data_IF_140333731242
#
_entry.id   IF_140333731242
#
_cell.length_a   1.000
_cell.length_b   1.000
_cell.length_c   1.000
_cell.angle_alpha   90.00
_cell.angle_beta   90.00
_cell.angle_gamma   90.00
#
_symmetry.space_group_name_H-M   'P 1'
#
loop_
_entity.id
_entity.type
_entity.pdbx_description
1 polymer ?
#
# COMPACT_ATOMS: atom_id res chain seq x y z
N UNK A 1 -20.70 -17.94 7.07
CA UNK A 1 -19.03 -17.65 6.90
C UNK A 1 -19.40 -17.29 4.69
N UNK A 2 -18.55 -16.56 4.27
CA UNK A 2 -18.59 -16.16 3.33
C UNK A 2 -17.13 -15.68 2.73
N UNK A 3 -17.07 -15.64 1.42
CA UNK A 3 -15.83 -15.07 0.42
C UNK A 3 -16.11 -14.05 0.16
N UNK A 4 -15.00 -12.95 0.31
CA UNK A 4 -15.71 -12.00 -0.26
C UNK A 4 -14.20 -11.49 -1.01
N UNK A 5 -14.36 -10.90 -2.35
CA UNK A 5 -13.63 -10.46 -3.20
C UNK A 5 -14.34 -9.31 -3.93
N UNK A 6 -13.21 -8.78 -3.70
CA UNK A 6 -14.16 -6.80 -3.78
C UNK A 6 -12.56 -6.29 -4.28
N UNK A 7 -12.18 -6.03 -6.04
CA UNK A 7 -11.71 -5.63 -6.57
C UNK A 7 -11.46 -4.01 -6.33
N UNK A 8 -10.40 -3.11 -6.15
CA UNK A 8 -10.09 -1.89 -5.84
C UNK A 8 -9.27 -1.21 -6.21
N UNK A 9 -9.18 -0.02 -6.83
CA UNK A 9 -7.80 0.72 -7.13
C UNK A 9 -7.47 2.00 -5.81
N UNK A 10 -6.32 1.69 -5.60
CA UNK A 10 -5.89 3.25 -5.07
C UNK A 10 -5.10 3.93 -5.26
N UNK A 11 -4.59 5.06 -5.27
CA UNK A 11 -4.13 6.09 -5.34
C UNK A 11 -3.39 6.71 -4.49
N UNK A 12 -1.79 6.32 -4.55
CA UNK A 12 -1.06 6.84 -2.96
C UNK A 12 -0.05 8.00 -3.56
N UNK A 13 0.67 8.58 -2.68
CA UNK A 13 1.75 9.46 -2.85
C UNK A 13 2.99 9.28 -1.59
N UNK A 14 4.33 8.99 -1.66
CA UNK A 14 5.24 8.97 -0.70
C UNK A 14 6.07 10.13 -1.16
N UNK A 15 6.22 10.73 -0.28
CA UNK A 15 7.37 11.93 -0.07
C UNK A 15 8.84 11.31 0.70
N UNK A 16 9.94 10.94 -0.03
CA UNK A 16 11.43 10.30 0.39
C UNK A 16 12.73 11.78 0.83
N UNK A 17 12.67 11.44 1.63
CA UNK A 17 13.61 13.26 2.03
C UNK A 17 14.69 12.10 1.91
N UNK A 18 15.60 12.78 1.59
CA UNK A 18 17.30 12.50 1.29
C UNK A 18 18.39 13.37 2.26
N UNK A 19 18.99 12.95 3.19
CA UNK A 19 19.98 14.24 3.53
C UNK A 19 21.30 13.66 2.99
N UNK A 20 22.01 14.63 2.38
CA UNK A 20 23.11 13.76 2.24
C UNK A 20 24.21 14.30 2.51
N UNK A 21 25.40 14.01 2.82
CA UNK A 21 26.11 14.83 4.03
C UNK A 21 27.59 14.34 2.99
N UNK A 22 27.62 15.69 2.78
CA UNK A 22 29.16 15.79 1.74
C UNK A 22 30.48 16.02 2.79
N UNK A 23 31.05 14.98 3.11
CA UNK A 23 32.35 14.74 3.94
C UNK A 23 33.24 15.74 3.16
N UNK A 24 33.39 16.23 1.93
CA UNK A 24 34.25 16.89 1.84
C UNK A 24 34.55 18.82 1.48
N UNK A 25 33.18 19.01 1.48
CA UNK A 25 32.61 20.50 1.22
C UNK A 25 31.36 21.15 2.56
N UNK A 26 31.76 20.33 3.69
CA UNK A 26 30.78 20.50 4.77
C UNK A 26 29.63 21.06 4.25
N UNK A 27 28.27 21.05 3.89
CA UNK A 27 27.29 21.27 3.15
C UNK A 27 26.22 20.12 2.94
N UNK A 28 25.57 20.31 3.77
CA UNK A 28 24.35 19.39 3.47
C UNK A 28 23.60 19.78 2.44
N UNK A 29 23.21 18.47 1.72
CA UNK A 29 22.19 19.14 0.50
C UNK A 29 20.53 18.12 0.61
N UNK A 30 19.40 18.69 0.57
CA UNK A 30 18.13 18.36 1.09
C UNK A 30 17.73 18.31 -0.53
N UNK A 31 17.21 16.83 -0.57
CA UNK A 31 16.66 16.47 -1.94
C UNK A 31 15.38 15.62 -1.46
N UNK A 32 14.29 16.41 -1.60
CA UNK A 32 12.41 16.04 -1.58
C UNK A 32 12.29 15.11 -2.61
N UNK A 33 12.07 13.99 -3.03
CA UNK A 33 11.68 13.06 -3.92
C UNK A 33 10.37 12.72 -3.76
N UNK A 34 9.11 13.11 -4.66
CA UNK A 34 7.69 12.26 -4.77
C UNK A 34 7.63 11.35 -5.27
N UNK A 35 7.37 9.93 -4.81
CA UNK A 35 7.03 9.07 -5.81
C UNK A 35 5.17 8.38 -5.60
N UNK A 36 4.35 8.75 -6.82
CA UNK A 36 2.87 8.51 -7.03
C UNK A 36 3.20 6.97 -7.43
N UNK A 37 2.09 6.21 -6.89
CA UNK A 37 1.87 4.67 -6.80
C UNK A 37 0.39 5.09 -7.01
N UNK A 38 -0.26 3.99 -8.04
CA UNK A 38 -1.57 3.68 -8.55
C UNK A 38 -1.63 2.13 -7.95
N UNK A 39 -2.08 2.03 -7.25
CA UNK A 39 -2.13 0.85 -6.90
C UNK A 39 -3.98 -0.58 -7.44
N UNK A 40 -3.54 -1.70 -7.79
CA UNK A 40 -4.85 -2.65 -8.17
C UNK A 40 -4.82 -3.15 -7.49
N UNK A 41 -5.98 -3.91 -6.77
CA UNK A 41 -5.83 -4.19 -5.29
C UNK A 41 -6.91 -5.88 -5.39
N UNK A 42 -6.16 -6.96 -5.54
CA UNK A 42 -7.17 -7.93 -5.91
C UNK A 42 -7.02 -9.05 -4.29
N UNK A 43 -8.09 -8.69 -3.51
CA UNK A 43 -8.22 -9.21 -2.59
C UNK A 43 -8.80 -10.87 -2.50
N UNK A 44 -8.43 -11.43 -2.06
CA UNK A 44 -9.35 -12.93 -1.05
C UNK A 44 -9.80 -12.84 -0.15
N UNK A 45 -10.71 -12.83 0.57
CA UNK A 45 -10.78 -12.62 2.18
C UNK A 45 -12.24 -13.27 2.33
N UNK A 46 -11.86 -14.15 3.62
CA UNK A 46 -13.03 -15.29 4.19
C UNK A 46 -13.49 -13.78 5.23
N UNK A 47 -14.77 -13.72 4.84
CA UNK A 47 -15.62 -12.89 6.44
C UNK A 47 -16.16 -13.98 7.09
N UNK A 48 -16.27 -14.09 8.72
CA UNK A 48 -17.42 -14.73 9.61
C UNK A 48 -17.80 -13.86 10.51
N UNK A 49 -19.08 -13.78 10.45
CA UNK A 49 -19.95 -12.73 10.59
C UNK A 49 -20.73 -13.75 11.55
N UNK A 50 -21.09 -12.77 12.92
CA UNK A 50 -21.85 -13.26 14.14
C UNK A 50 -22.86 -13.38 13.95
N UNK A 51 -23.92 -14.14 14.55
CA UNK A 51 -25.45 -13.66 14.58
C UNK A 51 -25.58 -12.33 14.99
N UNK A 52 -26.48 -11.83 14.70
CA UNK A 52 -27.57 -10.22 14.97
C UNK A 52 -27.83 -10.84 16.17
N UNK A 53 -27.44 -9.57 16.89
CA UNK A 53 -27.87 -9.43 18.37
C UNK A 53 -28.80 -7.64 18.37
N UNK A 54 -30.15 -7.96 17.79
CA UNK A 54 -31.04 -6.78 17.40
C UNK A 54 -30.42 -6.29 16.29
N UNK A 55 -29.83 -4.97 15.97
CA UNK A 55 -30.07 -3.85 15.40
C UNK A 55 -27.99 -3.97 15.22
N UNK A 56 -27.43 -5.18 16.04
CA UNK A 56 -25.62 -5.30 15.87
C UNK A 56 -25.40 -6.54 15.67
N UNK A 57 -24.29 -6.35 14.44
CA UNK A 57 -23.96 -7.64 14.18
C UNK A 57 -21.81 -7.36 14.15
N UNK A 58 -21.26 -8.33 15.07
CA UNK A 58 -19.95 -8.23 14.69
C UNK A 58 -19.21 -9.17 13.34
N UNK A 59 -18.30 -8.95 13.09
CA UNK A 59 -18.00 -9.96 11.72
C UNK A 59 -16.50 -9.50 12.40
N UNK A 60 -15.41 -10.81 12.02
CA UNK A 60 -14.06 -10.62 11.55
C UNK A 60 -13.70 -10.97 10.21
N UNK A 61 -12.89 -10.49 9.67
CA UNK A 61 -12.30 -10.71 8.18
C UNK A 61 -11.06 -10.98 8.04
N UNK A 62 -10.09 -12.28 6.78
CA UNK A 62 -8.97 -12.16 6.75
C UNK A 62 -9.15 -13.08 5.70
N UNK A 63 -7.74 -12.76 5.52
CA UNK A 63 -7.02 -13.53 3.90
C UNK A 63 -5.69 -12.66 3.03
N UNK A 64 -5.53 -12.70 2.07
CA UNK A 64 -4.50 -11.91 1.46
C UNK A 64 -4.98 -11.90 -0.27
N UNK A 65 -4.03 -11.33 -0.85
CA UNK A 65 -4.42 -10.76 -1.71
C UNK A 65 -3.36 -9.96 -2.89
N UNK A 66 -3.36 -10.12 -4.16
CA UNK A 66 -2.35 -9.59 -5.18
C UNK A 66 -2.58 -8.05 -5.38
N UNK A 67 -0.98 -7.10 -5.05
CA UNK A 67 -1.47 -5.98 -5.32
C UNK A 67 -0.18 -5.88 -6.38
N UNK A 68 -0.77 -4.58 -7.51
CA UNK A 68 0.57 -4.63 -8.95
C UNK A 68 -0.09 -2.83 -8.52
N UNK A 69 1.25 -2.32 -8.37
CA UNK A 69 1.39 -1.18 -8.62
C UNK A 69 1.58 -0.37 -10.34
N UNK A 70 0.42 0.30 -10.91
CA UNK A 70 0.98 0.16 -11.97
C UNK A 70 1.75 1.65 -12.76
N UNK A 71 1.77 2.66 -11.74
CA UNK A 71 2.88 3.90 -11.78
C UNK A 71 4.05 3.12 -12.55
N UNK A 72 4.65 2.11 -12.05
CA UNK A 72 6.48 1.84 -11.77
C UNK A 72 6.58 1.42 -12.59
N UNK A 73 5.80 0.99 -13.37
CA UNK A 73 5.85 0.52 -15.47
C UNK A 73 6.47 1.77 -15.98
N UNK A 74 5.89 3.24 -15.77
CA UNK A 74 6.13 3.78 -16.49
C UNK A 74 7.86 4.62 -16.13
N UNK A 75 8.44 4.08 -14.98
CA UNK A 75 9.73 4.01 -14.21
C UNK A 75 10.66 2.99 -15.28
N UNK A 76 10.18 1.87 -14.85
CA UNK A 76 10.68 0.86 -15.73
C UNK A 76 11.19 0.67 -16.86
N UNK A 77 9.71 1.20 -17.66
CA UNK A 77 9.97 1.33 -19.45
C UNK A 77 10.77 2.44 -19.66
N UNK A 78 12.02 2.99 -19.61
CA UNK A 78 12.83 3.65 -20.34
C UNK A 78 12.43 4.66 -20.63
N UNK A 79 11.27 5.23 -20.46
CA UNK A 79 11.13 6.77 -20.21
C UNK A 79 11.53 8.05 -19.53
N UNK A 80 13.16 7.90 -19.95
CA UNK A 80 13.96 9.04 -19.27
C UNK A 80 13.60 10.09 -19.13
N UNK A 81 13.13 10.50 -18.08
CA UNK A 81 13.16 12.07 -17.82
C UNK A 81 13.80 12.52 -18.52
N UNK A 82 13.91 13.33 -19.54
CA UNK A 82 15.46 13.87 -20.39
C UNK A 82 15.58 15.42 -19.36
N UNK A 83 16.45 14.99 -18.38
CA UNK A 83 16.96 15.79 -17.64
C UNK A 83 18.40 14.87 -17.34
N UNK A 84 19.52 16.12 -17.98
CA UNK A 84 21.07 15.48 -17.84
C UNK A 84 21.60 15.37 -16.60
N UNK A 85 21.04 14.81 -15.54
CA UNK A 85 21.77 14.31 -14.09
C UNK A 85 21.25 12.96 -14.05
N UNK A 86 22.57 12.50 -13.91
CA UNK A 86 23.30 10.95 -13.15
C UNK A 86 22.47 10.73 -11.92
N UNK A 87 21.39 11.52 -11.38
CA UNK A 87 21.10 11.28 -9.94
C UNK A 87 19.60 11.24 -9.96
N UNK A 88 19.32 10.70 -11.47
CA UNK A 88 17.93 10.45 -11.49
C UNK A 88 17.91 8.41 -11.18
N UNK A 89 18.31 8.26 -10.54
CA UNK A 89 18.45 6.53 -10.37
C UNK A 89 17.44 6.27 -9.21
N UNK A 90 15.77 6.48 -9.69
CA UNK A 90 14.81 6.19 -9.22
C UNK A 90 15.27 4.62 -8.62
N UNK A 91 14.81 5.13 -7.26
CA UNK A 91 14.32 3.23 -6.51
C UNK A 91 13.50 2.69 -7.07
N UNK A 92 14.14 1.62 -7.95
CA UNK A 92 13.11 0.46 -8.36
C UNK A 92 12.20 0.15 -7.48
N UNK A 93 11.32 0.15 -7.04
CA UNK A 93 10.06 -0.96 -6.36
C UNK A 93 9.90 -2.22 -7.11
N UNK A 94 9.60 -3.16 -6.70
CA UNK A 94 9.35 -4.13 -7.76
C UNK A 94 7.37 -3.84 -7.56
N UNK A 95 7.17 -4.48 -9.02
CA UNK A 95 5.39 -4.12 -9.40
C UNK A 95 4.44 -5.01 -8.53
N UNK A 96 4.93 -6.05 -8.27
CA UNK A 96 3.94 -7.02 -7.68
C UNK A 96 4.17 -7.30 -6.32
N UNK A 97 3.42 -7.11 -5.67
CA UNK A 97 3.10 -7.46 -3.96
C UNK A 97 2.21 -8.85 -3.63
N UNK A 98 2.22 -9.46 -2.64
CA UNK A 98 0.96 -10.32 -1.97
C UNK A 98 0.99 -10.07 -0.85
N UNK A 99 0.18 -10.11 0.03
CA UNK A 99 -0.51 -9.28 1.05
C UNK A 99 -0.88 -10.34 1.42
N UNK A 100 -0.90 -10.47 2.61
CA UNK A 100 -1.78 -11.59 3.82
C UNK A 100 -3.29 -9.89 4.62
N UNK A 101 -4.48 -9.81 4.76
CA UNK A 101 -5.51 -9.33 5.57
C UNK A 101 -5.68 -9.74 6.81
N UNK A 102 -5.95 -9.19 7.88
CA UNK A 102 -6.95 -9.37 8.61
C UNK A 102 -7.30 -8.19 8.98
N UNK A 103 -8.52 -8.49 9.69
CA UNK A 103 -9.47 -7.45 10.23
C UNK A 103 -10.59 -7.83 11.28
N UNK A 104 -11.17 -6.78 11.39
CA UNK A 104 -12.67 -6.86 12.51
C UNK A 104 -13.43 -5.69 12.73
N UNK A 105 -14.70 -5.98 12.35
CA UNK A 105 -15.68 -5.22 11.94
C UNK A 105 -16.90 -4.92 12.60
N UNK A 106 -18.20 -3.75 12.39
CA UNK A 106 -19.10 -3.95 13.39
C UNK A 106 -20.10 -3.86 12.01
N UNK A 107 -21.20 -3.81 12.25
CA UNK A 107 -22.54 -3.62 11.53
C UNK A 107 -23.90 -3.23 12.49
N UNK A 108 -23.96 -2.02 12.29
CA UNK A 108 -25.27 -1.51 12.60
C UNK A 108 -26.39 -1.65 11.52
N UNK A 109 -27.82 -2.12 12.09
CA UNK A 109 -28.92 -1.82 11.18
C UNK A 109 -29.59 -0.91 12.16
N UNK A 110 -29.60 0.28 11.65
CA UNK A 110 -30.63 1.77 11.59
C UNK A 110 -31.25 1.35 10.41
N UNK A 111 -32.96 2.20 10.95
CA UNK A 111 -34.01 2.42 10.44
C UNK A 111 -34.05 2.72 9.34
N UNK A 112 -33.01 3.30 8.22
CA UNK A 112 -33.10 3.91 7.14
C UNK A 112 -32.02 3.38 6.12
N UNK A 113 -30.69 3.05 7.09
CA UNK A 113 -29.22 2.64 6.32
C UNK A 113 -28.88 1.75 7.69
N UNK A 114 -27.90 0.65 6.95
CA UNK A 114 -26.85 -0.10 7.55
C UNK A 114 -25.17 0.84 7.82
N UNK A 115 -25.00 1.29 8.94
CA UNK A 115 -23.77 1.83 9.10
C UNK A 115 -22.62 0.61 9.05
N UNK A 116 -21.78 0.34 8.65
CA UNK A 116 -20.80 -0.40 8.93
C UNK A 116 -19.18 0.70 8.95
N UNK A 117 -18.59 -0.52 10.57
CA UNK A 117 -17.31 -0.02 10.72
C UNK A 117 -16.44 -0.93 10.33
N UNK A 118 -15.22 -0.84 9.76
CA UNK A 118 -14.43 -2.12 9.18
C UNK A 118 -13.00 -1.78 9.57
N UNK A 119 -11.61 -2.15 10.80
CA UNK A 119 -10.93 -2.04 10.38
C UNK A 119 -9.72 -3.15 10.08
N UNK A 120 -8.80 -2.66 8.80
CA UNK A 120 -7.56 -3.85 8.32
C UNK A 120 -6.37 -4.11 8.41
N UNK A 121 -5.69 -4.46 8.73
CA UNK A 121 -4.07 -4.77 8.56
C UNK A 121 -3.73 -5.47 7.73
N UNK A 122 -3.01 -4.43 6.64
CA UNK A 122 -2.39 -5.25 5.65
C UNK A 122 -1.30 -5.49 5.50
N UNK A 123 -0.57 -6.59 5.28
CA UNK A 123 0.86 -6.66 5.25
C UNK A 123 1.46 -7.49 4.00
N UNK A 124 2.44 -7.05 3.53
CA UNK A 124 3.46 -7.57 2.17
C UNK A 124 4.13 -8.48 2.78
N UNK A 125 3.98 -9.45 2.03
CA UNK A 125 5.22 -10.26 2.45
C UNK A 125 6.46 -10.15 1.42
N UNK A 126 6.63 -9.97 0.52
CA UNK A 126 8.02 -9.87 -0.71
C UNK A 126 8.91 -8.52 -0.47
N UNK A 127 9.98 -8.59 -0.43
CA UNK A 127 10.82 -7.45 -0.56
C UNK A 127 10.40 -6.82 -1.75
N UNK A 128 9.94 -5.33 -1.50
CA UNK A 128 9.98 -4.75 -2.72
C UNK A 128 11.25 -3.85 -3.18
N UNK A 129 12.23 -4.35 -2.27
CA UNK A 129 13.62 -2.93 -3.11
C UNK A 129 14.18 -4.48 -4.22
N UNK A 130 14.26 -4.06 -5.26
CA UNK A 130 15.22 -4.15 -6.61
C UNK A 130 16.76 -3.81 -6.11
N UNK A 131 17.73 -4.86 -5.72
CA UNK A 131 18.90 -4.51 -5.32
C UNK A 131 19.33 -3.61 -6.62
N UNK A 132 20.01 -2.81 -6.99
CA UNK A 132 20.79 -2.54 -8.06
C UNK A 132 21.85 -1.88 -7.38
N UNK A 133 23.32 -1.46 -8.37
CA UNK A 133 24.39 -1.16 -7.29
C UNK A 133 24.65 0.77 -7.36
N UNK A 134 23.21 0.82 -6.78
CA UNK A 134 22.90 2.64 -6.51
C UNK A 134 23.39 2.70 -5.08
N UNK A 135 23.72 4.09 -4.71
CA UNK A 135 23.92 4.59 -3.05
C UNK A 135 22.79 4.69 -2.65
N UNK A 136 21.70 5.28 -3.25
CA UNK A 136 20.07 5.48 -2.60
C UNK A 136 19.86 3.58 -1.81
N UNK A 137 20.53 2.23 -2.63
CA UNK A 137 19.72 0.90 -2.63
C UNK A 137 20.22 0.26 -1.52
N UNK A 138 21.68 0.36 -1.46
CA UNK A 138 23.06 -0.08 -0.55
C UNK A 138 22.23 0.52 0.62
N UNK A 139 22.02 1.34 1.12
CA UNK A 139 21.56 1.80 2.58
C UNK A 139 19.68 1.06 2.90
N UNK A 140 19.31 0.51 2.07
CA UNK A 140 18.27 -0.43 2.41
C UNK A 140 18.47 -1.61 2.42
N UNK A 141 18.36 -2.05 3.64
CA UNK A 141 18.01 -4.05 3.73
C UNK A 141 16.93 -4.66 3.13
N UNK A 142 15.49 -3.96 3.76
CA UNK A 142 14.50 -4.30 3.24
C UNK A 142 13.58 -3.91 3.41
N UNK A 143 12.74 -3.83 2.18
CA UNK A 143 11.05 -2.51 1.84
C UNK A 143 9.83 -3.55 1.62
N UNK A 144 8.98 -3.42 2.84
CA UNK A 144 8.09 -4.13 3.50
C UNK A 144 6.68 -3.34 2.80
N UNK A 145 5.66 -3.72 2.11
CA UNK A 145 4.21 -2.45 2.13
C UNK A 145 3.65 -3.07 3.75
N UNK A 146 3.08 -2.31 4.23
CA UNK A 146 2.30 -1.99 5.89
C UNK A 146 1.29 -1.13 5.01
N UNK A 147 0.03 -1.33 5.61
CA UNK A 147 -1.27 -0.52 5.14
C UNK A 147 -2.28 -0.99 6.38
N UNK A 148 -3.03 0.31 7.18
CA UNK A 148 -3.88 0.41 7.63
C UNK A 148 -5.28 0.50 7.21
N UNK A 149 -6.13 0.21 7.09
CA UNK A 149 -7.25 0.90 6.34
C UNK A 149 -8.63 0.59 7.46
N UNK A 150 -9.06 1.94 7.49
CA UNK A 150 -10.04 1.98 8.39
C UNK A 150 -11.43 2.59 7.02
N UNK A 151 -12.65 1.25 7.43
CA UNK A 151 -13.88 1.45 6.22
C UNK A 151 -14.98 1.90 7.11
N UNK A 152 -15.74 2.64 6.51
CA UNK A 152 -17.15 3.25 6.91
C UNK A 152 -17.66 2.86 5.73
N UNK A 153 -18.99 2.19 5.58
CA UNK A 153 -19.60 1.76 4.78
C UNK A 153 -21.12 2.21 5.39
N UNK A 154 -21.99 2.78 4.10
CA UNK A 154 -23.76 2.89 4.37
C UNK A 154 -24.09 2.29 3.15
N UNK A 155 -24.97 1.74 3.47
CA UNK A 155 -26.30 0.48 3.07
C UNK A 155 -27.31 0.98 3.13
N UNK A 156 -28.01 1.73 2.04
CA UNK A 156 -29.62 2.25 2.29
C UNK A 156 -30.14 0.80 1.18
#
# INVERSE_FOLDING_TARGET
MRLRTTPSISFASRKIEYFLSNAARDSSKYFEKTVESTFLIFPIEIKVQSKRLGNFSAYVIGGGGYMLDLASRKKAAGVQSGGANQLDDNVKLKRDDYYYSGGAGVDFYLMYFKLGFELKLHQGTRNLLQKENSIFTNSLDKVRSRMVTFTVTFEG
#
